data_IF_385930122284
#
_entry.id   IF_385930122284
#
_cell.length_a   1.000
_cell.length_b   1.000
_cell.length_c   1.000
_cell.angle_alpha   90.00
_cell.angle_beta   90.00
_cell.angle_gamma   90.00
#
_symmetry.space_group_name_H-M   'P 1'
#
loop_
_entity.id
_entity.type
_entity.pdbx_description
1 polymer ?
#
# COMPACT_ATOMS: atom_id res chain seq x y z
N UNK A 1 -21.08 -7.04 -14.65
CA UNK A 1 -20.63 -5.38 -14.40
C UNK A 1 -19.46 -5.54 -13.96
N UNK A 2 -18.55 -4.02 -13.75
CA UNK A 2 -17.17 -4.19 -13.98
C UNK A 2 -17.39 -3.90 -12.21
N UNK A 3 -16.37 -4.15 -11.11
CA UNK A 3 -15.88 -3.45 -10.02
C UNK A 3 -14.95 -2.15 -10.00
N UNK A 4 -14.77 -1.08 -9.14
CA UNK A 4 -14.26 -0.28 -9.22
C UNK A 4 -13.56 -0.30 -8.34
N UNK A 5 -11.73 -0.67 -7.99
CA UNK A 5 -11.21 0.15 -6.95
C UNK A 5 -10.66 0.96 -7.14
N UNK A 6 -11.90 2.43 -6.61
CA UNK A 6 -11.05 3.55 -6.39
C UNK A 6 -10.35 4.04 -5.09
N UNK A 7 -8.77 4.43 -5.64
CA UNK A 7 -7.99 4.71 -4.76
C UNK A 7 -8.32 6.41 -4.10
N UNK A 8 -8.07 6.01 -2.62
CA UNK A 8 -8.01 7.60 -2.02
C UNK A 8 -5.99 8.09 -2.07
N UNK A 9 -6.16 8.70 -2.67
CA UNK A 9 -4.77 9.70 -2.44
C UNK A 9 -4.71 10.80 -1.57
N UNK A 10 -4.43 10.22 -0.45
CA UNK A 10 -4.09 11.73 0.77
C UNK A 10 -3.02 12.80 0.11
N UNK A 11 -3.31 13.60 -0.85
CA UNK A 11 -2.44 14.00 -1.84
C UNK A 11 -2.74 15.62 -1.20
N UNK A 12 -4.14 15.67 -0.54
CA UNK A 12 -4.53 16.99 0.09
C UNK A 12 -4.44 17.02 1.21
N UNK A 13 -4.07 18.59 1.96
CA UNK A 13 -4.12 18.79 3.25
C UNK A 13 -5.51 18.45 4.17
N UNK A 14 -5.10 17.48 4.75
CA UNK A 14 -6.74 17.29 5.84
C UNK A 14 -7.47 17.79 5.97
N UNK A 15 -8.28 17.91 4.29
CA UNK A 15 -9.39 18.08 4.46
C UNK A 15 -10.67 17.45 4.66
N UNK A 16 -11.06 18.02 5.36
CA UNK A 16 -12.62 16.88 6.54
C UNK A 16 -13.90 16.57 5.57
N UNK A 17 -13.93 17.69 4.83
CA UNK A 17 -14.83 17.33 3.83
C UNK A 17 -14.47 16.08 2.48
N UNK A 18 -13.30 15.39 2.48
CA UNK A 18 -12.51 14.88 1.39
C UNK A 18 -13.34 13.58 1.18
N UNK A 19 -13.47 12.72 2.25
CA UNK A 19 -14.22 11.52 1.91
C UNK A 19 -15.63 11.99 2.16
N UNK A 20 -16.62 12.61 2.56
CA UNK A 20 -17.87 12.85 2.62
C UNK A 20 -18.40 13.34 0.70
N UNK A 21 -17.25 14.20 0.19
CA UNK A 21 -17.16 14.38 -1.05
C UNK A 21 -17.25 13.52 -2.27
N UNK A 22 -16.46 12.53 -1.63
CA UNK A 22 -16.61 11.23 -2.40
C UNK A 22 -17.56 10.41 -1.97
N UNK A 23 -17.93 10.30 -1.38
CA UNK A 23 -18.99 9.65 -0.76
C UNK A 23 -20.34 10.06 -1.37
N UNK A 24 -20.82 11.38 -1.43
CA UNK A 24 -21.58 11.88 -1.99
C UNK A 24 -21.71 11.70 -3.87
N UNK A 25 -20.68 11.55 -4.13
CA UNK A 25 -20.74 11.59 -5.67
C UNK A 25 -21.00 10.35 -5.85
N UNK A 26 -20.18 9.42 -5.09
CA UNK A 26 -20.76 7.45 -5.58
C UNK A 26 -22.48 7.89 -5.25
N UNK A 27 -22.80 7.77 -4.28
CA UNK A 27 -24.78 8.12 -3.82
C UNK A 27 -24.92 8.60 -5.25
N UNK A 28 -24.78 9.69 -5.94
CA UNK A 28 -25.14 10.58 -6.75
C UNK A 28 -25.42 9.58 -8.28
N UNK A 29 -24.31 8.91 -8.38
CA UNK A 29 -24.02 8.61 -9.54
C UNK A 29 -24.67 6.65 -9.50
N UNK A 30 -25.11 6.18 -8.20
CA UNK A 30 -25.12 4.89 -7.87
C UNK A 30 -24.18 3.98 -8.15
N UNK A 31 -23.38 4.48 -7.84
CA UNK A 31 -22.12 3.55 -8.12
C UNK A 31 -21.43 2.81 -6.49
N UNK A 32 -21.98 2.91 -5.42
CA UNK A 32 -21.96 2.32 -4.15
C UNK A 32 -21.62 0.76 -4.00
N UNK A 33 -22.23 0.23 -4.41
CA UNK A 33 -22.29 -1.21 -4.85
C UNK A 33 -21.67 -1.51 -5.80
N UNK A 34 -20.72 -0.73 -6.95
CA UNK A 34 -19.41 -1.55 -7.85
C UNK A 34 -18.28 -0.76 -7.62
N UNK A 35 -18.10 -0.12 -6.34
CA UNK A 35 -17.47 0.22 -5.78
C UNK A 35 -16.41 -0.22 -4.81
N UNK A 36 -15.03 -0.55 -4.84
CA UNK A 36 -14.11 -1.08 -3.60
C UNK A 36 -13.38 0.59 -3.22
N UNK A 37 -13.34 0.98 -2.21
CA UNK A 37 -12.73 2.29 -1.79
C UNK A 37 -11.80 1.93 -0.82
N UNK A 38 -10.44 2.12 -1.86
CA UNK A 38 -9.11 1.97 -1.03
C UNK A 38 -8.13 2.65 -0.65
N UNK A 39 -7.11 2.88 -0.11
CA UNK A 39 -6.21 3.66 0.28
C UNK A 39 -5.41 3.42 0.94
N UNK A 40 -4.04 3.59 1.28
CA UNK A 40 -3.10 3.23 1.92
C UNK A 40 -2.86 4.12 3.65
N UNK A 41 -3.84 5.41 3.50
CA UNK A 41 -4.56 5.73 5.09
C UNK A 41 -5.42 5.61 5.23
N UNK A 42 -5.17 4.58 6.11
CA UNK A 42 -6.46 3.38 6.73
C UNK A 42 -7.47 4.76 7.86
N UNK A 43 -7.20 5.67 7.76
CA UNK A 43 -7.96 6.53 8.67
C UNK A 43 -9.35 7.48 7.64
N UNK A 44 -9.00 7.34 6.21
CA UNK A 44 -9.61 7.68 5.11
C UNK A 44 -11.07 6.41 5.22
N UNK A 45 -10.19 5.44 5.43
CA UNK A 45 -11.34 4.05 4.66
C UNK A 45 -12.20 4.11 6.30
N UNK A 46 -11.74 4.19 7.73
CA UNK A 46 -12.57 4.67 8.82
C UNK A 46 -13.47 5.18 8.50
N UNK A 47 -13.04 6.44 7.97
CA UNK A 47 -13.92 7.85 8.41
C UNK A 47 -15.07 7.19 6.65
N UNK A 48 -14.96 6.96 6.04
CA UNK A 48 -15.70 6.02 5.20
C UNK A 48 -17.05 5.14 5.13
N UNK A 49 -16.19 4.31 6.26
CA UNK A 49 -17.00 2.94 7.16
C UNK A 49 -17.81 3.93 7.92
N UNK A 50 -17.56 4.80 8.71
CA UNK A 50 -18.23 5.50 9.66
C UNK A 50 -20.05 5.85 9.10
N UNK A 51 -19.52 6.49 7.67
CA UNK A 51 -20.34 7.73 6.73
C UNK A 51 -21.16 6.78 6.48
N UNK A 52 -20.63 5.52 5.85
CA UNK A 52 -21.44 4.62 4.76
C UNK A 52 -21.32 3.30 5.44
N UNK A 53 -21.47 2.76 6.34
CA UNK A 53 -21.04 1.47 6.64
C UNK A 53 -21.29 0.36 5.83
N UNK A 54 -22.29 0.11 4.42
CA UNK A 54 -22.15 -0.90 3.42
C UNK A 54 -21.09 -0.72 2.35
N UNK A 55 -20.62 0.40 2.45
CA UNK A 55 -19.70 0.47 1.20
C UNK A 55 -18.38 -0.59 1.62
N UNK A 56 -17.85 -0.95 0.51
CA UNK A 56 -16.87 -1.73 0.83
C UNK A 56 -15.61 -1.10 0.57
N UNK A 57 -14.60 -1.42 1.19
CA UNK A 57 -13.30 -0.66 1.72
C UNK A 57 -12.28 -1.80 1.58
N UNK A 58 -10.99 -1.55 1.06
CA UNK A 58 -10.07 -2.58 0.59
C UNK A 58 -8.62 -1.63 1.68
N UNK A 59 -7.86 -1.81 2.50
CA UNK A 59 -6.80 -1.48 3.23
C UNK A 59 -5.56 -2.27 1.70
N UNK A 60 -4.87 -0.77 1.66
CA UNK A 60 -3.66 -0.85 0.46
C UNK A 60 -2.73 -0.76 1.70
N UNK A 61 -1.21 -1.82 1.73
CA UNK A 61 -0.38 -2.17 2.53
C UNK A 61 0.97 -2.20 2.11
N UNK A 62 2.09 -1.75 2.36
CA UNK A 62 3.27 -2.36 1.55
C UNK A 62 3.97 -3.41 2.01
N UNK A 63 3.21 -4.05 2.61
CA UNK A 63 3.91 -5.39 2.82
C UNK A 63 5.06 -5.53 3.55
N UNK A 64 6.19 -6.06 2.91
CA UNK A 64 7.53 -6.31 2.97
C UNK A 64 8.47 -5.10 3.30
N UNK A 65 8.29 -4.64 4.37
CA UNK A 65 8.44 -2.66 4.84
C UNK A 65 10.56 -3.21 4.38
N UNK A 66 11.26 -3.64 4.75
CA UNK A 66 12.62 -4.12 4.77
C UNK A 66 13.18 -3.76 3.57
N UNK A 67 12.76 -4.86 2.37
CA UNK A 67 13.37 -4.73 1.43
C UNK A 67 12.97 -3.35 0.56
N UNK A 68 11.91 -2.91 0.72
CA UNK A 68 11.31 -1.33 -0.43
C UNK A 68 11.10 -0.58 0.29
N UNK A 69 11.09 -0.10 2.14
CA UNK A 69 11.19 1.32 2.83
C UNK A 69 11.84 1.47 3.81
N UNK A 70 12.75 0.86 4.12
CA UNK A 70 13.56 0.99 5.40
C UNK A 70 15.01 1.39 4.50
N UNK A 71 15.51 2.43 4.96
CA UNK A 71 16.90 2.87 4.76
C UNK A 71 18.47 1.98 4.52
N UNK A 72 18.35 1.47 3.93
CA UNK A 72 19.92 0.70 3.63
C UNK A 72 21.07 0.84 5.01
N UNK A 73 21.95 -0.14 5.84
CA UNK A 73 22.63 0.51 6.75
C UNK A 73 23.51 1.39 6.19
N UNK A 74 24.31 1.56 5.28
CA UNK A 74 25.23 2.46 4.46
C UNK A 74 24.70 3.64 4.01
N UNK A 75 23.02 4.10 3.96
CA UNK A 75 22.68 5.33 4.06
C UNK A 75 22.64 6.21 5.39
N UNK A 76 22.32 5.26 6.56
CA UNK A 76 22.61 5.52 7.84
C UNK A 76 24.43 6.39 8.32
N UNK A 77 25.34 5.80 7.85
CA UNK A 77 26.07 5.72 7.95
C UNK A 77 27.02 7.40 7.08
N UNK A 78 26.71 7.29 5.47
CA UNK A 78 26.57 8.33 4.80
C UNK A 78 25.99 9.48 5.35
N UNK A 79 25.22 9.66 6.26
CA UNK A 79 24.33 10.72 6.80
C UNK A 79 25.16 10.86 8.03
N UNK A 80 25.90 10.51 8.28
CA UNK A 80 26.47 10.27 9.99
C UNK A 80 25.52 9.79 11.14
N UNK A 81 24.25 9.29 10.70
CA UNK A 81 23.15 9.00 11.41
C UNK A 81 23.11 7.86 12.53
N UNK A 82 22.46 7.73 13.14
CA UNK A 82 22.05 6.00 14.30
C UNK A 82 21.49 5.31 13.20
N UNK A 83 21.25 4.08 13.14
CA UNK A 83 20.31 3.35 12.60
C UNK A 83 19.05 2.99 12.88
N UNK A 84 18.14 3.66 13.15
CA UNK A 84 16.76 3.52 13.94
C UNK A 84 15.78 4.57 13.56
N UNK A 85 14.41 4.05 13.85
CA UNK A 85 13.36 4.09 13.31
C UNK A 85 13.25 5.77 14.23
N UNK A 86 13.46 5.99 15.12
CA UNK A 86 13.34 7.14 15.73
C UNK A 86 14.43 8.55 15.06
N UNK A 87 15.04 8.27 14.18
CA UNK A 87 16.18 8.98 13.52
C UNK A 87 15.30 9.33 12.13
N UNK A 88 14.38 8.99 11.74
CA UNK A 88 13.61 9.28 10.50
C UNK A 88 13.59 10.81 10.04
N UNK A 89 13.16 11.40 10.90
CA UNK A 89 12.87 12.83 10.68
C UNK A 89 14.24 13.36 10.51
N UNK A 90 15.57 13.20 11.29
CA UNK A 90 16.62 13.57 10.73
C UNK A 90 17.56 13.34 9.75
N UNK A 91 16.93 11.36 9.25
CA UNK A 91 17.25 11.18 7.80
C UNK A 91 16.34 11.75 6.48
N UNK A 92 15.69 12.47 7.49
CA UNK A 92 14.83 13.20 5.99
C UNK A 92 15.50 14.73 5.40
N UNK A 93 15.78 15.15 6.81
CA UNK A 93 16.73 17.17 6.89
C UNK A 93 17.66 16.74 6.21
N UNK A 94 18.57 15.38 6.54
CA UNK A 94 20.13 15.59 5.42
C UNK A 94 19.91 14.59 4.35
N UNK A 95 18.40 14.91 3.66
CA UNK A 95 18.35 14.42 2.54
C UNK A 95 18.70 15.34 1.55
N UNK A 96 18.82 15.54 0.53
CA UNK A 96 18.82 16.46 -0.62
C UNK A 96 17.07 16.81 -1.15
N UNK A 97 17.14 18.24 -0.60
CA UNK A 97 15.74 18.62 -1.83
C UNK A 97 15.17 18.35 -2.82
N UNK A 98 16.44 17.82 -3.67
CA UNK A 98 15.56 17.88 -5.04
C UNK A 98 16.76 16.65 -5.86
N UNK A 99 16.37 15.79 -6.28
CA UNK A 99 17.26 15.14 -7.10
C UNK A 99 17.85 15.82 -8.34
N UNK A 100 17.95 16.77 -8.50
CA UNK A 100 18.37 17.79 -9.34
C UNK A 100 19.91 18.24 -8.70
N UNK A 101 20.70 18.11 -7.68
CA UNK A 101 21.72 17.68 -7.24
C UNK A 101 22.77 16.66 -7.40
N UNK A 102 22.76 16.15 -8.80
CA UNK A 102 23.22 15.13 -9.58
C UNK A 102 24.86 15.03 -8.97
N UNK A 103 25.48 15.95 -8.92
CA UNK A 103 26.86 16.03 -8.94
C UNK A 103 27.73 14.83 -7.61
N UNK A 104 26.81 15.10 -6.60
CA UNK A 104 26.79 14.65 -5.66
C UNK A 104 26.04 13.77 -4.37
N UNK A 105 25.06 13.32 -5.06
CA UNK A 105 23.89 12.25 -4.08
C UNK A 105 24.34 10.99 -5.18
N UNK A 106 24.50 10.14 -4.15
CA UNK A 106 24.66 8.64 -4.55
C UNK A 106 22.80 8.37 -5.04
N UNK A 107 22.84 7.21 -6.16
CA UNK A 107 21.80 6.77 -6.52
C UNK A 107 20.68 6.20 -5.31
N UNK A 108 21.19 6.04 -4.43
CA UNK A 108 20.78 5.03 -3.32
C UNK A 108 19.93 6.38 -2.11
N UNK A 109 20.81 7.33 -2.13
CA UNK A 109 20.29 8.68 -1.60
C UNK A 109 19.18 9.45 -2.22
N UNK A 110 19.62 9.12 -3.25
CA UNK A 110 18.17 9.86 -4.34
C UNK A 110 16.32 8.85 -4.33
N UNK A 111 17.31 7.40 -4.44
CA UNK A 111 16.06 6.41 -4.28
C UNK A 111 15.30 6.77 -2.68
N UNK A 112 16.15 6.97 -1.76
CA UNK A 112 15.55 7.02 -0.41
C UNK A 112 14.52 8.47 -0.52
N UNK A 113 14.84 9.36 -1.25
CA UNK A 113 14.22 10.94 -1.40
C UNK A 113 12.84 10.39 -1.86
N UNK A 114 13.06 9.53 -2.89
CA UNK A 114 11.61 9.29 -3.58
C UNK A 114 10.99 8.42 -2.88
N UNK A 115 11.09 7.65 -1.91
CA UNK A 115 10.44 7.06 -1.38
C UNK A 115 9.91 8.11 0.14
N UNK A 116 11.06 8.73 0.67
CA UNK A 116 10.10 9.48 1.30
C UNK A 116 9.14 10.47 0.58
N UNK A 117 9.34 11.21 -0.33
CA UNK A 117 8.45 12.26 -0.57
C UNK A 117 7.17 11.14 -1.24
N UNK A 118 6.93 9.78 -1.34
CA UNK A 118 5.81 9.01 -1.68
C UNK A 118 5.42 8.84 -0.23
N UNK A 119 6.29 8.34 0.79
CA UNK A 119 5.51 8.24 2.33
C UNK A 119 4.46 9.11 2.76
N UNK A 120 5.27 10.62 2.61
CA UNK A 120 4.87 11.88 2.32
C UNK A 120 3.27 12.54 2.10
N UNK A 121 3.33 11.90 1.17
CA UNK A 121 2.20 12.01 0.07
C UNK A 121 0.96 11.06 0.21
N UNK A 122 1.32 10.18 0.86
CA UNK A 122 0.73 9.18 1.25
C UNK A 122 -0.10 9.33 2.80
N UNK A 123 0.41 9.85 3.96
CA UNK A 123 0.48 9.86 4.98
C UNK A 123 0.37 11.97 5.38
N UNK A 124 -0.11 12.83 4.80
CA UNK A 124 0.16 14.22 5.07
C UNK A 124 -0.20 14.02 6.45
N UNK A 125 0.85 15.22 7.07
CA UNK A 125 0.85 15.35 8.47
C UNK A 125 1.13 14.59 9.33
N UNK A 126 1.18 13.28 9.07
CA UNK A 126 2.14 12.59 9.93
C UNK A 126 3.63 12.46 9.68
N UNK A 127 4.17 12.62 11.12
CA UNK A 127 5.84 12.55 10.78
C UNK A 127 6.33 11.33 10.51
N UNK A 128 7.43 11.33 9.50
CA UNK A 128 8.26 10.41 9.35
C UNK A 128 8.41 9.02 10.12
N UNK A 129 8.60 9.14 11.73
CA UNK A 129 8.93 8.30 12.73
C UNK A 129 7.67 7.73 12.72
N UNK A 130 6.82 8.71 12.87
CA UNK A 130 5.18 7.54 12.98
C UNK A 130 4.67 6.67 11.76
N UNK A 131 4.79 6.89 10.73
CA UNK A 131 4.66 6.86 9.67
C UNK A 131 5.95 5.14 9.42
N UNK A 132 6.94 5.23 9.97
CA UNK A 132 7.33 4.33 10.09
C UNK A 132 7.08 2.88 10.87
N UNK A 133 6.58 3.76 12.28
CA UNK A 133 6.06 2.85 13.42
C UNK A 133 5.28 2.01 13.02
N UNK A 134 4.05 2.82 11.93
CA UNK A 134 2.86 2.23 11.61
C UNK A 134 2.99 1.51 10.47
N UNK A 135 4.29 1.56 9.62
CA UNK A 135 4.82 0.46 8.24
C UNK A 135 4.73 -0.47 9.57
N UNK A 136 5.83 -0.31 10.06
CA UNK A 136 6.21 -1.55 10.89
C UNK A 136 5.76 -2.46 11.25
N UNK A 137 4.35 -2.05 12.01
CA UNK A 137 3.17 -2.84 12.46
C UNK A 137 2.54 -3.47 11.72
N UNK A 138 2.75 -3.30 10.41
CA UNK A 138 2.16 -4.29 9.51
C UNK A 138 2.88 -5.02 8.90
N UNK A 139 4.10 -5.23 9.43
CA UNK A 139 4.94 -6.85 9.16
C UNK A 139 4.30 -8.27 9.31
N UNK A 140 3.05 -7.94 10.64
CA UNK A 140 2.02 -8.97 10.84
C UNK A 140 1.07 -8.78 10.42
N UNK A 141 0.77 -8.93 9.41
CA UNK A 141 -0.54 -8.11 8.36
C UNK A 141 -1.68 -8.64 8.95
N UNK A 142 -1.88 -10.34 9.63
CA UNK A 142 -3.18 -10.41 10.16
C UNK A 142 -3.31 -10.06 11.78
N UNK A 143 -2.24 -9.07 12.16
CA UNK A 143 -2.78 -9.17 13.43
C UNK A 143 -2.66 -7.08 13.10
N UNK A 144 -1.85 -6.98 12.51
CA UNK A 144 -2.07 -5.29 12.18
C UNK A 144 -3.36 -5.63 11.92
N UNK A 145 -4.52 -6.52 10.92
CA UNK A 145 -5.85 -5.76 10.51
C UNK A 145 -7.16 -6.06 11.27
N UNK A 146 -6.61 -7.21 12.58
CA UNK A 146 -7.43 -7.30 13.45
C UNK A 146 -6.91 -6.06 14.02
N UNK A 147 -5.95 -5.38 14.47
CA UNK A 147 -6.28 -4.05 15.10
C UNK A 147 -7.18 -3.03 14.61
N UNK A 148 -7.22 -2.89 13.69
CA UNK A 148 -8.23 -1.94 12.82
C UNK A 148 -9.32 -2.00 13.53
N UNK A 149 -10.36 -0.59 13.65
CA UNK A 149 -11.38 -0.69 14.51
C UNK A 149 -12.73 -0.81 13.66
N UNK A 150 -12.54 -1.21 12.42
CA UNK A 150 -13.32 -1.48 11.27
C UNK A 150 -12.51 -3.07 10.31
N UNK A 151 -13.59 -3.55 9.81
CA UNK A 151 -13.05 -4.99 8.70
C UNK A 151 -13.25 -4.31 7.18
N UNK A 152 -11.99 -4.65 6.77
CA UNK A 152 -11.57 -4.26 5.20
C UNK A 152 -12.30 -5.23 4.77
N UNK A 153 -13.13 -5.36 3.60
CA UNK A 153 -13.51 -6.67 3.02
C UNK A 153 -12.16 -7.14 1.76
N UNK A 154 -10.86 -6.11 1.46
CA UNK A 154 -10.07 -6.17 0.45
C UNK A 154 -8.57 -5.93 1.57
N UNK A 155 -7.80 -6.62 1.46
CA UNK A 155 -6.02 -6.26 1.73
C UNK A 155 -5.85 -6.51 -0.09
N UNK A 156 -4.78 -5.31 0.29
CA UNK A 156 -4.18 -5.22 -1.20
C UNK A 156 -2.60 -4.87 -0.85
N UNK A 157 -1.73 -6.22 -0.97
CA UNK A 157 0.08 -5.66 -0.61
C UNK A 157 0.78 -5.59 -1.91
N UNK A 158 1.80 -5.40 -1.61
CA UNK A 158 2.81 -5.58 -3.01
C UNK A 158 3.20 -6.87 -2.67
N UNK A 159 2.89 -7.48 -4.07
CA UNK A 159 3.10 -9.18 -4.43
C UNK A 159 4.53 -10.16 -3.80
N UNK A 160 5.65 -9.45 -3.33
CA UNK A 160 6.36 -10.11 -2.81
C UNK A 160 6.11 -10.86 -1.33
N UNK A 161 5.00 -10.07 -0.59
CA UNK A 161 4.98 -10.26 0.56
C UNK A 161 4.07 -11.27 0.46
N UNK A 162 3.21 -11.77 -0.28
CA UNK A 162 3.15 -13.23 -0.34
C UNK A 162 3.71 -14.47 -0.62
N UNK A 163 5.10 -14.12 -1.07
CA UNK A 163 6.03 -15.08 -1.11
C UNK A 163 6.88 -15.32 -0.05
N UNK A 164 6.94 -13.91 0.84
CA UNK A 164 7.39 -14.21 2.50
C UNK A 164 6.48 -14.98 3.26
N UNK A 165 5.51 -14.70 3.15
CA UNK A 165 4.11 -15.50 4.08
C UNK A 165 3.50 -16.34 3.04
N UNK A 166 3.63 -17.78 2.72
CA UNK A 166 3.18 -18.35 1.72
C UNK A 166 1.45 -18.46 2.28
N UNK A 167 1.31 -18.22 3.85
CA UNK A 167 0.15 -18.65 4.13
C UNK A 167 -0.71 -17.29 4.26
N UNK A 168 -0.30 -15.90 3.97
CA UNK A 168 -1.04 -15.16 4.36
C UNK A 168 -2.38 -14.95 3.46
N UNK A 169 -2.77 -15.61 2.09
CA UNK A 169 -4.19 -15.44 1.56
C UNK A 169 -4.93 -16.30 2.55
N UNK A 170 -4.77 -17.84 2.87
CA UNK A 170 -5.52 -18.40 4.01
C UNK A 170 -5.57 -17.42 4.93
N UNK A 171 -4.88 -16.76 5.46
CA UNK A 171 -4.87 -16.78 6.66
C UNK A 171 -6.46 -15.08 6.76
N UNK A 172 -6.13 -14.80 5.55
CA UNK A 172 -7.16 -13.74 5.55
C UNK A 172 -8.63 -13.64 5.23
N UNK A 173 -8.38 -14.83 4.25
CA UNK A 173 -9.67 -16.00 4.10
C UNK A 173 -10.12 -16.10 5.13
N UNK A 174 -9.57 -17.14 6.00
CA UNK A 174 -10.02 -17.00 7.52
C UNK A 174 -10.64 -16.11 8.37
N UNK A 175 -10.50 -14.50 8.08
CA UNK A 175 -10.82 -13.23 8.48
C UNK A 175 -12.17 -13.13 7.70
N UNK A 176 -12.18 -13.73 6.64
CA UNK A 176 -13.64 -13.15 6.02
C UNK A 176 -13.39 -12.03 4.74
N UNK A 177 -11.80 -11.95 4.10
CA UNK A 177 -10.88 -10.46 3.65
C UNK A 177 -10.38 -11.82 2.65
N UNK A 178 -10.67 -10.78 1.27
CA UNK A 178 -9.98 -11.00 -0.07
C UNK A 178 -8.73 -10.56 -0.25
N UNK A 179 -7.82 -11.03 -0.71
CA UNK A 179 -6.68 -10.68 -0.81
C UNK A 179 -6.27 -10.37 -2.25
N UNK A 180 -6.01 -9.27 -2.58
CA UNK A 180 -5.19 -8.81 -3.69
C UNK A 180 -3.80 -8.39 -3.73
N UNK A 181 -3.08 -8.39 -4.73
CA UNK A 181 -1.73 -8.31 -5.07
C UNK A 181 -1.37 -7.20 -6.47
N UNK A 182 -0.31 -5.68 -5.81
CA UNK A 182 0.11 -5.50 -6.98
C UNK A 182 1.60 -5.03 -6.85
N UNK A 183 2.41 -4.70 -7.69
CA UNK A 183 2.23 -4.75 -9.16
C UNK A 183 2.80 -5.90 -10.40
N UNK A 184 1.54 -7.08 -10.29
CA UNK A 184 2.37 -7.69 -10.96
C UNK A 184 1.96 -7.55 -12.93
N UNK A 185 3.46 -7.41 -12.90
CA UNK A 185 3.60 -7.17 -14.66
C UNK A 185 4.36 -7.88 -15.41
N UNK A 186 4.78 -9.18 -14.43
CA UNK A 186 5.53 -10.07 -15.27
C UNK A 186 4.97 -11.59 -15.26
N UNK A 187 5.18 -12.34 -16.39
CA UNK A 187 4.76 -13.69 -16.46
C UNK A 187 5.23 -14.60 -15.19
N UNK A 188 6.70 -14.53 -14.74
CA UNK A 188 7.38 -15.32 -13.58
C UNK A 188 6.61 -14.42 -12.57
N UNK A 189 6.07 -13.64 -11.72
CA UNK A 189 5.33 -13.44 -10.92
C UNK A 189 3.93 -13.72 -10.80
N UNK A 190 3.61 -13.78 -11.92
CA UNK A 190 1.77 -14.50 -12.07
C UNK A 190 2.31 -15.82 -11.71
N UNK A 191 2.68 -16.45 -12.47
CA UNK A 191 3.22 -18.07 -11.76
C UNK A 191 3.55 -18.46 -10.57
N UNK A 192 4.13 -17.57 -10.31
CA UNK A 192 4.77 -17.86 -8.59
C UNK A 192 3.39 -17.53 -7.77
N UNK A 193 2.42 -16.79 -8.11
CA UNK A 193 1.57 -15.61 -7.57
C UNK A 193 0.11 -16.68 -7.06
N UNK A 194 -0.38 -17.42 -8.71
CA UNK A 194 -1.39 -18.02 -8.70
C UNK A 194 -1.41 -19.08 -7.96
N UNK A 195 -0.72 -20.19 -7.35
CA UNK A 195 -0.94 -21.23 -6.35
C UNK A 195 -1.12 -20.75 -5.42
N UNK A 196 -0.36 -19.51 -4.74
CA UNK A 196 -1.21 -18.77 -3.56
C UNK A 196 -2.48 -18.32 -2.98
N UNK A 197 -3.13 -18.55 -4.67
CA UNK A 197 -4.73 -18.51 -4.15
C UNK A 197 -5.53 -16.92 -4.29
N UNK A 198 -4.36 -16.06 -4.80
CA UNK A 198 -5.11 -14.61 -4.66
C UNK A 198 -6.15 -14.72 -5.63
N UNK A 199 -7.78 -13.55 -4.82
CA UNK A 199 -8.75 -13.24 -5.33
C UNK A 199 -8.28 -12.38 -6.38
N UNK A 200 -7.41 -11.38 -6.53
CA UNK A 200 -7.24 -10.69 -7.59
C UNK A 200 -5.78 -10.44 -7.80
N UNK A 201 -5.44 -10.43 -8.88
CA UNK A 201 -3.89 -9.27 -9.67
C UNK A 201 -3.91 -8.10 -9.85
N UNK A 202 -3.85 -7.01 -9.74
CA UNK A 202 -3.30 -5.65 -9.77
C UNK A 202 -2.42 -5.43 -10.70
N UNK A 203 -2.64 -5.12 -11.95
CA UNK A 203 -1.53 -4.79 -12.89
C UNK A 203 -1.17 -4.09 -13.97
N UNK A 204 -0.37 -2.85 -14.34
CA UNK A 204 -0.12 -2.28 -15.51
C UNK A 204 -0.59 -2.75 -17.20
N UNK A 205 -0.55 -4.47 -17.15
CA UNK A 205 -0.43 -4.92 -18.23
C UNK A 205 -1.77 -5.96 -18.43
N UNK A 206 -3.35 -5.50 -18.09
CA UNK A 206 -4.09 -6.73 -18.09
C UNK A 206 -4.52 -7.47 -19.22
N UNK A 207 -4.35 -7.49 -20.58
CA UNK A 207 -4.41 -7.68 -21.53
C UNK A 207 -3.09 -9.48 -21.51
N UNK A 208 -2.05 -9.10 -21.19
CA UNK A 208 -0.68 -9.95 -20.70
C UNK A 208 -1.02 -11.05 -20.12
N UNK A 209 -1.64 -10.04 -18.38
CA UNK A 209 -1.61 -11.09 -17.30
C UNK A 209 -2.44 -11.61 -17.59
N UNK A 210 -3.87 -11.55 -17.94
CA UNK A 210 -5.23 -12.34 -18.59
C UNK A 210 -4.92 -13.56 -19.34
N UNK A 211 -3.59 -13.30 -20.42
CA UNK A 211 -3.17 -14.49 -20.70
C UNK A 211 -2.60 -15.20 -20.34
N UNK A 212 -1.51 -15.05 -19.49
CA UNK A 212 -0.90 -16.20 -18.44
C UNK A 212 -1.75 -16.47 -17.19
N UNK A 213 -2.34 -15.81 -16.78
CA UNK A 213 -3.56 -16.57 -16.09
C UNK A 213 -3.93 -17.55 -16.54
N UNK A 214 -4.84 -17.58 -17.54
CA UNK A 214 -5.09 -18.42 -18.51
C UNK A 214 -4.51 -19.62 -18.86
N UNK A 215 -2.98 -19.53 -19.25
CA UNK A 215 -2.24 -20.32 -19.51
C UNK A 215 -1.76 -21.50 -18.60
N UNK A 216 -1.63 -20.59 -17.17
CA UNK A 216 -1.20 -21.69 -16.16
C UNK A 216 -2.53 -22.40 -15.30
N UNK A 217 -3.65 -21.80 -16.01
CA UNK A 217 -4.84 -22.68 -14.95
C UNK A 217 -5.69 -23.75 -15.96
N UNK A 218 -4.69 -24.21 -16.85
CA UNK A 218 -4.67 -24.63 -18.60
C UNK A 218 -3.80 -26.12 -17.75
N UNK A 219 -3.12 -26.10 -17.16
CA UNK A 219 -2.16 -27.44 -16.61
C UNK A 219 -2.68 -27.86 -15.61
#
# INVERSE_FOLDING_TARGET
GCTVHLELKSTMDNDPDFVPRVLEVLQQTEMVEQVILVSFNHALLRQAKQLLPELRVGALVYGELESMLLPPPIIWKDLGLTNGIDDMEAMDAALPESAADEENCSWMTRWMSDKVSMLRANFPGESLNEIYKNLLSQRDLPAYISSLDFVPEWVSCEYHTAYSTPALVNQLHAMGIQAAFWTVDTQDAVRSLLPLGPDCIVTNRPDRVREWVNAEMRK
#
